data_IF_160151192963
#
_entry.id   IF_160151192963
#
_cell.length_a   1.000
_cell.length_b   1.000
_cell.length_c   1.000
_cell.angle_alpha   90.00
_cell.angle_beta   90.00
_cell.angle_gamma   90.00
#
_symmetry.space_group_name_H-M   'P 1'
#
loop_
_entity.id
_entity.type
_entity.pdbx_description
1 polymer ?
#
# COMPACT_ATOMS: atom_id res chain seq x y z
N UNK A 1 -13.37 12.01 5.23
CA UNK A 1 -13.77 10.52 4.20
C UNK A 1 -12.57 10.66 3.40
N UNK A 2 -11.90 9.06 3.63
CA UNK A 2 -10.78 9.03 2.49
C UNK A 2 -11.44 8.10 1.77
N UNK A 3 -11.01 8.40 -0.12
CA UNK A 3 -11.39 7.34 -0.67
C UNK A 3 -10.31 7.25 -1.54
N UNK A 4 -9.77 5.44 -1.39
CA UNK A 4 -8.42 5.46 -2.68
C UNK A 4 -8.45 5.75 -3.88
N UNK A 5 -9.40 5.36 -4.54
CA UNK A 5 -9.43 6.49 -5.96
C UNK A 5 -9.45 7.97 -5.97
N UNK A 6 -9.40 8.84 -5.04
CA UNK A 6 -9.23 10.52 -5.24
C UNK A 6 -7.33 10.42 -5.25
N UNK A 7 -7.29 11.29 -6.50
CA UNK A 7 -6.30 11.90 -6.53
C UNK A 7 -5.03 12.03 -5.62
N UNK A 8 -5.57 12.48 -4.82
CA UNK A 8 -4.94 12.99 -3.15
C UNK A 8 -5.52 12.63 -2.18
N UNK A 9 -4.58 12.47 -1.01
CA UNK A 9 -5.50 12.28 0.75
C UNK A 9 -5.04 13.55 1.41
N UNK A 10 -6.27 13.67 1.92
CA UNK A 10 -6.42 15.03 2.76
C UNK A 10 -6.10 14.40 4.66
N UNK A 11 -4.34 13.80 4.55
CA UNK A 11 -4.04 13.80 5.71
C UNK A 11 -2.46 13.90 5.74
N UNK A 12 -1.97 14.03 6.63
CA UNK A 12 -0.22 13.85 6.77
C UNK A 12 0.15 12.65 6.10
N UNK A 13 1.16 13.43 5.61
CA UNK A 13 2.67 12.45 5.09
C UNK A 13 3.25 11.40 6.02
N UNK A 14 4.23 10.98 5.54
CA UNK A 14 5.20 10.53 6.56
C UNK A 14 4.79 9.46 7.75
N UNK A 15 3.69 8.40 7.56
CA UNK A 15 3.30 7.19 8.15
C UNK A 15 4.39 6.75 8.67
N UNK A 16 4.39 5.97 9.93
CA UNK A 16 5.27 5.09 9.64
C UNK A 16 5.13 3.61 9.67
N UNK A 17 3.99 3.12 9.44
CA UNK A 17 2.94 2.34 9.46
C UNK A 17 1.75 2.47 8.51
N UNK A 18 1.48 1.40 7.83
CA UNK A 18 0.41 1.71 6.69
C UNK A 18 -0.32 0.17 6.67
N UNK A 19 -1.45 0.17 7.67
CA UNK A 19 -2.51 -1.11 7.36
C UNK A 19 -3.46 -1.04 6.09
N UNK A 20 -3.14 -2.12 4.70
CA UNK A 20 -4.22 -1.95 3.80
C UNK A 20 -4.46 -3.41 3.91
N UNK A 21 -5.53 -3.99 4.42
CA UNK A 21 -6.06 -4.64 5.15
C UNK A 21 -6.99 -5.27 4.32
N UNK A 22 -7.63 -6.11 3.40
CA UNK A 22 -9.57 -6.81 3.38
C UNK A 22 -9.92 -5.59 2.39
N UNK A 23 -9.13 -5.42 1.63
CA UNK A 23 -9.92 -3.93 0.97
C UNK A 23 -8.92 -4.12 -0.60
N UNK A 24 -7.92 -4.24 -0.78
CA UNK A 24 -7.46 -4.32 -2.46
C UNK A 24 -8.03 -5.42 -3.45
N UNK A 25 -8.48 -6.65 -2.41
CA UNK A 25 -9.27 -7.41 -3.24
C UNK A 25 -10.84 -6.82 -3.86
N UNK A 26 -10.97 -6.05 -3.87
CA UNK A 26 -12.22 -5.12 -4.67
C UNK A 26 -11.56 -4.25 -5.83
N UNK A 27 -10.52 -4.03 -6.13
CA UNK A 27 -9.74 -3.54 -7.58
C UNK A 27 -9.05 -4.49 -8.25
N UNK A 28 -9.20 -4.10 -9.53
CA UNK A 28 -8.69 -4.88 -10.48
C UNK A 28 -6.88 -4.90 -10.22
N UNK A 29 -6.42 -5.79 -10.80
CA UNK A 29 -4.41 -5.33 -10.86
C UNK A 29 -4.17 -4.12 -10.65
N UNK A 30 -4.54 -3.51 -12.17
CA UNK A 30 -3.64 -1.94 -12.39
C UNK A 30 -4.12 -1.00 -11.33
N UNK A 31 -5.35 -1.04 -10.67
CA UNK A 31 -5.59 -0.36 -9.54
C UNK A 31 -4.96 -0.40 -8.02
N UNK A 32 -4.63 -1.73 -7.69
CA UNK A 32 -3.95 -2.44 -6.92
C UNK A 32 -2.74 -1.58 -6.94
N UNK A 33 -2.10 -1.51 -7.56
CA UNK A 33 -0.74 -1.15 -8.19
C UNK A 33 -0.93 0.06 -8.02
N UNK A 34 -1.57 1.02 -8.57
CA UNK A 34 -1.77 2.38 -8.02
C UNK A 34 -2.18 2.96 -6.49
N UNK A 35 -3.20 2.03 -6.16
CA UNK A 35 -3.38 2.68 -4.81
C UNK A 35 -2.26 2.13 -3.81
N UNK A 36 -1.61 1.09 -3.74
CA UNK A 36 -0.28 0.72 -3.12
C UNK A 36 0.48 1.98 -3.53
N UNK A 37 1.23 2.27 -4.56
CA UNK A 37 1.95 2.83 -4.78
C UNK A 37 1.67 4.41 -4.74
N UNK A 38 0.70 4.89 -4.51
CA UNK A 38 -0.37 6.19 -3.91
C UNK A 38 0.40 6.48 -2.28
N UNK A 39 -0.21 5.13 -1.74
CA UNK A 39 -0.27 5.09 -0.54
C UNK A 39 1.22 4.70 0.15
N UNK A 40 2.34 4.55 -0.44
CA UNK A 40 3.81 4.31 -0.13
C UNK A 40 3.87 6.08 -0.78
N UNK A 41 3.68 6.98 -0.99
CA UNK A 41 4.45 8.25 -1.17
C UNK A 41 3.83 9.11 0.26
N UNK A 42 2.94 8.77 1.04
CA UNK A 42 2.79 8.52 2.20
C UNK A 42 2.92 8.09 3.69
N UNK A 43 4.14 6.82 3.32
CA UNK A 43 4.98 6.02 4.33
C UNK A 43 6.31 6.83 4.23
N UNK A 44 7.11 6.98 5.22
CA UNK A 44 8.28 7.07 5.29
C UNK A 44 9.01 6.09 4.65
N UNK A 45 10.58 6.06 3.95
CA UNK A 45 11.30 5.00 3.64
C UNK A 45 12.07 4.34 5.26
N UNK A 46 11.46 2.75 4.65
CA UNK A 46 11.50 2.35 5.69
C UNK A 46 10.49 1.67 6.43
N UNK A 47 9.55 2.85 6.39
CA UNK A 47 8.08 2.55 6.87
C UNK A 47 7.81 1.22 6.49
N UNK A 48 6.36 0.11 6.90
CA UNK A 48 5.96 -0.92 7.59
C UNK A 48 4.58 -0.37 6.52
N UNK A 49 4.01 -1.70 5.60
CA UNK A 49 3.06 -1.91 5.01
C UNK A 49 2.37 -3.37 5.25
N UNK A 50 1.15 -3.11 5.52
CA UNK A 50 0.72 -4.53 6.10
C UNK A 50 -0.47 -4.56 5.37
N UNK A 51 -0.35 -6.09 4.52
CA UNK A 51 -1.90 -6.80 3.48
C UNK A 51 -2.27 -7.69 4.39
N UNK A 52 -3.54 -7.85 3.64
CA UNK A 52 -4.36 -9.47 3.95
C UNK A 52 -3.78 -10.52 3.35
N UNK A 53 -4.57 -11.22 4.34
CA UNK A 53 -3.70 -12.94 3.89
C UNK A 53 -4.41 -13.50 1.91
N UNK A 54 -5.06 -12.59 1.85
CA UNK A 54 -5.72 -13.34 -0.05
C UNK A 54 -4.94 -11.76 -1.13
N UNK A 55 -4.24 -10.92 -0.16
CA UNK A 55 -3.48 -9.80 -1.12
C UNK A 55 -2.02 -10.35 -1.11
N UNK A 56 -1.39 -9.26 -2.20
CA UNK A 56 0.18 -9.47 -2.91
C UNK A 56 0.49 -8.80 -3.84
N UNK A 57 1.53 -8.41 -3.90
CA UNK A 57 2.39 -7.12 -4.53
C UNK A 57 3.07 -8.26 -5.48
N UNK A 58 2.64 -9.58 -5.79
CA UNK A 58 3.39 -9.87 -6.80
C UNK A 58 3.36 -9.73 -8.09
N UNK A 59 4.78 -9.04 -8.92
CA UNK A 59 4.64 -8.38 -10.41
C UNK A 59 3.76 -7.04 -10.19
N UNK A 60 4.04 -6.60 -9.57
CA UNK A 60 3.75 -4.92 -9.49
C UNK A 60 5.25 -4.39 -9.11
N UNK A 61 5.06 -3.10 -10.00
CA UNK A 61 5.74 -2.17 -9.43
C UNK A 61 5.83 -1.07 -8.68
N UNK A 62 6.61 -1.81 -7.39
CA UNK A 62 6.19 -1.02 -6.27
C UNK A 62 6.83 -1.06 -5.35
N UNK A 63 7.29 0.19 -4.29
CA UNK A 63 8.59 0.28 -4.11
C UNK A 63 8.81 -0.02 -2.18
N UNK A 64 8.49 -1.62 -2.13
CA UNK A 64 7.76 -2.78 -1.19
C UNK A 64 8.45 -3.43 -1.28
N UNK A 65 9.53 -3.95 -0.58
CA UNK A 65 10.80 -5.09 -0.09
C UNK A 65 9.68 -5.85 0.76
N UNK A 66 9.15 -7.40 0.20
CA UNK A 66 9.16 -8.14 1.53
C UNK A 66 9.66 -8.53 2.10
N UNK A 67 9.19 -8.69 3.48
CA UNK A 67 10.01 -9.16 4.60
C UNK A 67 9.77 -10.50 5.67
N UNK A 68 7.87 -10.41 5.60
CA UNK A 68 7.85 -11.90 5.45
C UNK A 68 6.22 -11.87 4.69
N UNK A 69 5.49 -12.79 4.78
CA UNK A 69 4.19 -13.18 5.00
C UNK A 69 3.19 -11.64 5.03
N UNK A 70 2.66 -11.27 4.15
CA UNK A 70 2.07 -9.95 4.34
C UNK A 70 2.56 -8.66 4.53
N UNK A 71 3.78 -8.78 5.48
CA UNK A 71 4.49 -7.43 6.02
C UNK A 71 5.52 -7.17 5.16
N UNK A 72 5.63 -5.93 4.19
CA UNK A 72 6.54 -5.26 3.54
C UNK A 72 7.01 -3.93 4.55
N UNK A 73 8.14 -3.71 3.40
CA UNK A 73 9.05 -2.34 3.86
C UNK A 73 9.15 -1.69 3.09
N UNK A 74 8.72 -0.17 2.77
CA UNK A 74 9.21 0.75 2.04
C UNK A 74 10.77 0.83 1.71
N UNK A 75 10.88 0.89 0.57
CA UNK A 75 12.85 0.92 0.06
C UNK A 75 12.75 2.25 0.31
#
# INVERSE_FOLDING_TARGET
RLNLMEASYDVDNDFDIIFCRNVLIYFERDTQEKVINKLCRYLKPGGYFFLGHSESIIGMDVPLKQLRPTIFQKI
#
